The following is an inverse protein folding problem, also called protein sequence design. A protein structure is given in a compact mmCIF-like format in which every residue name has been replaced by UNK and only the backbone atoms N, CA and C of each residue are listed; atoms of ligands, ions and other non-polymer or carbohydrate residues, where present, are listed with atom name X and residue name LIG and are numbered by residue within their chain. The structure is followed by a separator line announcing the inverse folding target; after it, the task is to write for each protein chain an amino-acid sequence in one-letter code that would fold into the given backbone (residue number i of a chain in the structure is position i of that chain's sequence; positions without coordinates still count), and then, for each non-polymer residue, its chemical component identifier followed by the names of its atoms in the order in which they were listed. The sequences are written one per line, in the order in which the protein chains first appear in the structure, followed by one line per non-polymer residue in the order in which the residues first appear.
data_IF_553286088899
#
_entry.id   IF_553286088899
#
_cell.length_a   1.000
_cell.length_b   1.000
_cell.length_c   1.000
_cell.angle_alpha   90.00
_cell.angle_beta   90.00
_cell.angle_gamma   90.00
#
_symmetry.space_group_name_H-M   'P 1'
#
loop_
_entity.id
_entity.type
_entity.pdbx_description
1 polymer ?
#
# COMPACT_ATOMS: atom_id res chain seq x y z
N UNK A 1 -2.11 6.17 4.73
CA UNK A 1 -1.71 7.30 5.54
C UNK A 1 -0.49 6.60 6.41
N UNK A 2 0.50 7.39 6.48
CA UNK A 2 1.18 6.43 7.45
C UNK A 2 1.37 6.97 9.33
N UNK A 3 1.23 5.89 9.37
CA UNK A 3 0.55 5.93 11.21
C UNK A 3 1.24 7.00 12.41
N UNK A 4 2.53 7.54 11.82
CA UNK A 4 3.27 8.48 12.47
C UNK A 4 2.72 10.21 11.58
N UNK A 5 1.79 10.46 10.60
CA UNK A 5 0.98 11.54 10.54
C UNK A 5 -0.19 11.02 11.19
N UNK A 6 -0.31 10.51 11.86
CA UNK A 6 -1.71 11.01 12.60
C UNK A 6 -1.89 11.74 13.72
N UNK A 7 -2.91 12.55 13.30
CA UNK A 7 -2.35 13.49 14.49
C UNK A 7 -2.79 13.73 16.13
N UNK A 8 -4.00 12.78 16.19
CA UNK A 8 -4.04 12.14 17.53
C UNK A 8 -2.53 11.49 18.12
N UNK A 9 -2.10 10.62 17.18
CA UNK A 9 -0.83 9.97 17.77
C UNK A 9 0.46 11.02 18.37
N UNK A 10 -0.07 12.04 17.45
CA UNK A 10 1.31 13.00 17.64
C UNK A 10 1.24 13.73 18.88
N UNK A 11 -0.29 14.00 18.97
CA UNK A 11 -0.91 14.88 20.48
C UNK A 11 -0.33 13.94 21.77
N UNK A 12 -0.96 12.18 21.31
CA UNK A 12 -1.04 11.84 22.90
C UNK A 12 0.64 11.24 22.97
N UNK A 13 1.65 10.98 21.98
CA UNK A 13 3.06 11.16 22.24
C UNK A 13 3.59 12.16 22.32
N UNK A 14 3.33 13.69 22.23
CA UNK A 14 4.38 14.81 22.23
C UNK A 14 5.22 14.92 21.11
N UNK A 15 5.21 14.60 20.48
CA UNK A 15 6.07 14.08 19.36
C UNK A 15 5.21 14.40 17.85
N UNK A 16 5.97 14.58 17.21
CA UNK A 16 5.64 15.70 15.63
C UNK A 16 5.71 14.00 14.32
N UNK A 17 5.38 14.15 13.64
CA UNK A 17 5.20 13.17 12.69
C UNK A 17 6.85 13.02 12.24
N UNK A 18 7.96 13.65 12.26
CA UNK A 18 9.27 13.47 11.98
C UNK A 18 9.64 12.50 13.25
N UNK A 19 9.59 12.81 14.78
CA UNK A 19 9.57 12.21 16.06
C UNK A 19 9.49 11.08 16.15
N UNK A 20 7.91 10.53 15.57
CA UNK A 20 7.31 9.33 15.54
C UNK A 20 7.88 8.66 14.64
N UNK A 21 8.15 8.75 13.40
CA UNK A 21 9.02 8.08 12.05
C UNK A 21 10.31 7.48 12.65
N UNK A 22 11.03 8.51 13.30
CA UNK A 22 12.44 8.33 13.32
C UNK A 22 12.33 6.78 15.05
N UNK A 23 11.39 7.29 15.83
CA UNK A 23 11.24 6.23 16.39
C UNK A 23 10.30 5.03 15.97
N UNK A 24 9.93 5.00 14.98
CA UNK A 24 9.43 3.96 14.06
C UNK A 24 10.95 3.14 13.66
N UNK A 25 11.55 4.03 13.18
CA UNK A 25 13.11 3.33 12.04
C UNK A 25 13.62 2.78 13.58
N UNK A 26 14.06 3.34 14.60
CA UNK A 26 14.98 2.48 15.48
C UNK A 26 14.18 1.50 16.26
N UNK A 27 13.27 1.11 16.61
CA UNK A 27 12.13 0.04 16.34
C UNK A 27 12.28 -1.18 15.34
N UNK A 28 12.31 -0.95 14.14
CA UNK A 28 12.52 -1.69 12.85
C UNK A 28 13.70 -2.21 13.15
N UNK A 29 14.95 -1.54 13.08
CA UNK A 29 16.25 -1.61 13.53
C UNK A 29 16.53 -2.32 14.36
N UNK A 30 15.83 -2.47 15.85
CA UNK A 30 16.47 -3.06 16.95
C UNK A 30 15.48 -4.78 16.37
N UNK A 31 14.26 -4.90 16.00
CA UNK A 31 13.59 -5.76 15.81
C UNK A 31 14.24 -6.71 14.67
N UNK A 32 14.85 -5.84 13.47
CA UNK A 32 15.68 -6.88 12.82
C UNK A 32 16.83 -7.21 13.11
N UNK A 33 17.72 -6.71 14.04
CA UNK A 33 18.81 -7.05 14.77
C UNK A 33 18.95 -7.75 15.62
N UNK A 34 17.99 -8.04 16.07
CA UNK A 34 17.12 -9.11 17.24
C UNK A 34 16.81 -10.11 16.81
N UNK A 35 16.34 -10.44 15.57
CA UNK A 35 15.85 -11.29 14.29
C UNK A 35 15.85 -11.44 12.73
N UNK A 36 17.56 -11.33 12.69
CA UNK A 36 18.47 -11.40 11.70
C UNK A 36 17.67 -12.39 10.36
N UNK A 37 16.65 -13.44 10.64
CA UNK A 37 16.30 -14.11 9.71
C UNK A 37 14.58 -13.19 9.26
N UNK A 38 14.16 -12.56 10.30
CA UNK A 38 12.79 -12.00 9.37
C UNK A 38 12.56 -10.84 8.85
N UNK A 39 11.72 -11.67 7.88
CA UNK A 39 11.36 -11.19 6.94
C UNK A 39 9.83 -10.68 6.97
N UNK A 40 9.78 -9.01 6.40
CA UNK A 40 8.95 -7.61 6.69
C UNK A 40 8.32 -7.55 5.79
N UNK A 41 7.64 -6.78 5.84
CA UNK A 41 6.80 -5.77 4.78
C UNK A 41 6.16 -4.68 5.66
N UNK A 42 6.95 -3.60 4.93
CA UNK A 42 5.86 -1.92 5.49
C UNK A 42 4.50 -1.74 4.90
N UNK A 43 3.42 -1.47 5.59
CA UNK A 43 1.99 -1.32 5.12
C UNK A 43 2.18 0.18 4.94
N UNK A 44 2.35 0.48 3.80
CA UNK A 44 2.77 1.80 3.41
C UNK A 44 4.27 2.28 3.92
N UNK A 45 4.18 3.08 4.11
CA UNK A 45 6.34 3.63 4.78
C UNK A 45 7.23 4.11 3.83
N UNK A 46 6.69 4.33 1.90
CA UNK A 46 7.58 4.15 1.26
C UNK A 46 8.50 4.99 1.36
N UNK A 47 8.43 5.64 1.89
CA UNK A 47 9.56 6.95 2.65
C UNK A 47 10.19 6.55 3.67
N UNK A 48 10.14 5.87 4.42
CA UNK A 48 11.09 5.02 5.55
C UNK A 48 11.96 3.97 4.67
N UNK A 49 11.67 3.39 3.66
CA UNK A 49 12.53 2.69 2.69
C UNK A 49 13.25 3.26 1.74
N UNK A 50 13.17 4.53 1.21
CA UNK A 50 13.34 5.10 0.64
C UNK A 50 14.76 6.11 1.34
N UNK A 51 14.30 6.15 2.82
CA UNK A 51 15.51 7.66 3.39
C UNK A 51 16.33 6.71 4.31
N UNK A 52 16.09 4.81 4.66
CA UNK A 52 16.65 4.26 5.90
C UNK A 52 17.34 2.97 4.48
N UNK A 53 18.64 3.22 3.60
CA UNK A 53 18.34 1.81 2.92
C UNK A 53 19.16 0.39 4.02
N UNK A 54 19.40 0.85 5.20
CA UNK A 54 19.82 -0.52 5.90
C UNK A 54 18.64 -0.73 6.23
N UNK A 55 17.44 -0.47 6.40
CA UNK A 55 16.43 -1.36 6.53
C UNK A 55 16.01 -1.78 5.01
N UNK A 56 15.75 -0.82 4.13
CA UNK A 56 15.39 -1.33 2.78
C UNK A 56 15.99 -2.51 2.45
N UNK A 57 17.01 -2.66 2.68
CA UNK A 57 17.97 -3.96 2.40
C UNK A 57 17.49 -5.45 2.69
N UNK A 58 16.62 -5.16 3.79
CA UNK A 58 16.34 -6.73 4.92
C UNK A 58 14.63 -6.58 4.40
N UNK A 59 14.20 -5.74 3.68
CA UNK A 59 12.65 -5.57 3.22
C UNK A 59 12.68 -5.92 1.58
N UNK A 60 11.69 -7.42 1.70
CA UNK A 60 12.00 -7.69 0.33
C UNK A 60 10.34 -6.94 -0.16
N UNK A 61 9.45 -6.69 0.40
CA UNK A 61 7.95 -6.54 -0.26
C UNK A 61 7.58 -5.27 0.76
N UNK A 62 6.59 -4.18 0.03
CA UNK A 62 5.97 -2.95 0.65
C UNK A 62 4.93 -3.29 0.05
N UNK A 63 3.90 -3.17 1.38
CA UNK A 63 2.37 -3.27 1.03
C UNK A 63 2.16 -1.70 0.77
N UNK A 64 0.92 -1.24 -0.06
CA UNK A 64 0.50 -0.50 0.03
C UNK A 64 -1.44 0.00 -0.18
N UNK A 65 -1.37 0.90 1.06
CA UNK A 65 -3.39 0.80 1.25
C UNK A 65 -3.72 2.21 1.20
N UNK A 66 -4.55 2.85 0.51
CA UNK A 66 -4.89 2.50 -1.17
C UNK A 66 -3.69 3.58 -1.86
N UNK A 67 -3.75 3.46 -3.32
CA UNK A 67 -3.16 4.25 -3.81
C UNK A 67 -3.91 4.75 -5.08
N UNK A 68 -4.56 4.16 -5.62
CA UNK A 68 -5.38 4.36 -7.29
C UNK A 68 -6.85 5.32 -6.97
N UNK A 69 -7.40 4.69 -5.71
CA UNK A 69 -8.50 4.79 -5.49
C UNK A 69 -8.55 5.28 -3.98
N UNK A 70 -10.04 6.62 -4.14
CA UNK A 70 -10.26 6.56 -2.45
C UNK A 70 -11.73 7.07 -2.74
N UNK A 71 -12.33 6.16 -1.63
CA UNK A 71 -13.59 6.26 -1.53
C UNK A 71 -14.71 5.83 -2.88
N UNK A 72 -13.96 4.33 -3.65
CA UNK A 72 -14.26 4.60 -4.96
C UNK A 72 -14.33 4.85 -6.29
N UNK A 73 -13.27 6.46 -6.10
CA UNK A 73 -13.08 7.22 -7.35
C UNK A 73 -11.93 6.99 -7.81
N UNK A 74 -11.41 7.00 -8.85
CA UNK A 74 -9.69 7.36 -8.78
C UNK A 74 -9.76 8.55 -8.61
N UNK A 75 -8.29 8.74 -8.06
CA UNK A 75 -7.54 9.78 -7.50
C UNK A 75 -6.18 9.82 -8.17
N UNK A 76 -5.64 9.48 -9.38
CA UNK A 76 -4.19 9.49 -10.83
C UNK A 76 -3.96 10.93 -10.76
N UNK A 77 -5.03 11.46 -10.43
CA UNK A 77 -5.03 13.26 -10.94
C UNK A 77 -4.68 13.95 -9.80
N UNK A 78 -4.06 13.83 -8.75
CA UNK A 78 -4.04 14.11 -7.52
C UNK A 78 -2.33 13.79 -7.63
N UNK A 79 -1.61 15.21 -6.98
CA UNK A 79 -0.32 15.53 -6.38
C UNK A 79 -0.02 14.36 -5.67
N UNK A 80 -0.90 13.82 -4.70
CA UNK A 80 -0.54 12.38 -3.69
C UNK A 80 0.17 11.26 -4.53
N UNK A 81 -0.90 11.12 -5.12
CA UNK A 81 -1.05 9.76 -6.06
C UNK A 81 0.44 9.65 -6.81
N UNK A 82 0.59 11.33 -7.45
CA UNK A 82 1.87 11.20 -7.96
C UNK A 82 3.40 10.99 -7.12
N UNK A 83 3.39 12.45 -6.11
CA UNK A 83 4.09 11.49 -5.20
C UNK A 83 4.43 10.64 -4.71
N UNK A 84 3.47 9.69 -4.57
CA UNK A 84 3.46 7.94 -3.76
C UNK A 84 3.91 7.11 -4.71
N UNK A 85 3.39 7.30 -6.27
CA UNK A 85 3.59 6.43 -7.14
C UNK A 85 5.14 6.69 -7.62
N UNK A 86 5.45 7.65 -7.77
CA UNK A 86 7.07 7.98 -7.93
C UNK A 86 8.08 7.61 -7.08
N UNK A 87 7.35 7.54 -5.74
CA UNK A 87 7.84 6.99 -4.26
C UNK A 87 8.42 5.28 -4.56
N UNK A 88 6.60 4.68 -4.59
CA UNK A 88 6.97 3.46 -5.32
C UNK A 88 8.34 2.49 -6.36
N UNK A 89 7.65 3.50 -6.95
CA UNK A 89 8.49 3.12 -8.47
C UNK A 89 9.92 3.08 -8.47
N UNK A 90 10.57 3.84 -7.72
CA UNK A 90 11.54 4.13 -7.25
C UNK A 90 12.05 2.87 -6.39
N UNK A 91 11.11 2.33 -5.68
CA UNK A 91 11.57 1.16 -4.92
C UNK A 91 11.31 -0.20 -5.50
N UNK A 92 10.68 0.03 -6.32
CA UNK A 92 10.55 -1.10 -7.38
C UNK A 92 12.02 -1.36 -7.82
N UNK A 93 12.51 -0.25 -8.61
CA UNK A 93 14.09 0.16 -9.11
C UNK A 93 14.99 -0.68 -8.09
N UNK A 94 14.89 -0.59 -6.84
CA UNK A 94 15.35 -1.04 -5.86
C UNK A 94 15.49 -2.25 -5.60
N UNK A 95 14.98 -3.37 -6.33
CA UNK A 95 14.34 -4.72 -6.09
C UNK A 95 13.26 -4.94 -5.19
N UNK A 96 12.53 -3.97 -4.83
CA UNK A 96 11.15 -4.13 -3.48
C UNK A 96 10.08 -4.24 -4.12
N UNK A 97 9.54 -5.80 -3.60
CA UNK A 97 8.03 -5.84 -4.27
C UNK A 97 6.83 -5.02 -4.02
N UNK A 98 6.25 -4.50 -4.54
CA UNK A 98 5.04 -3.23 -4.10
C UNK A 98 3.51 -4.41 -4.05
N UNK A 99 3.45 -4.70 -3.24
CA UNK A 99 1.91 -5.47 -2.99
C UNK A 99 0.68 -4.39 -2.84
N UNK A 100 0.17 -3.75 -3.77
CA UNK A 100 -0.45 -2.74 -3.87
C UNK A 100 -2.01 -3.12 -3.20
N UNK A 101 -2.78 -3.09 -2.40
CA UNK A 101 -4.11 -3.86 -2.04
C UNK A 101 -5.32 -2.38 -2.18
N UNK A 102 -6.27 -2.65 -3.07
CA UNK A 102 -7.13 -1.97 -2.98
C UNK A 102 -8.86 -2.43 -2.44
N UNK A 103 -9.24 -1.39 -1.69
CA UNK A 103 -10.85 -2.06 -1.37
C UNK A 103 -11.66 -1.28 -1.92
N UNK A 104 -12.08 -1.91 -3.34
CA UNK A 104 -12.79 -1.91 -4.45
C UNK A 104 -13.94 -2.33 -4.80
N UNK A 105 -13.93 -3.70 -4.35
CA UNK A 105 -15.11 -4.28 -4.74
C UNK A 105 -16.23 -4.44 -4.13
N UNK A 106 -17.32 -4.07 -4.19
CA UNK A 106 -18.71 -4.31 -3.51
C UNK A 106 -19.10 -5.68 -3.75
N UNK A 107 -18.91 -6.67 -4.12
CA UNK A 107 -19.22 -8.04 -5.06
C UNK A 107 -20.39 -8.69 -5.38
N UNK A 108 -20.93 -7.46 -5.93
CA UNK A 108 -21.72 -7.71 -6.72
C UNK A 108 -21.06 -8.29 -8.40
N UNK A 109 -20.94 -9.08 -9.00
CA UNK A 109 -20.54 -9.71 -10.32
C UNK A 109 -21.11 -8.76 -11.63
N UNK A 110 -22.83 -8.12 -10.86
CA UNK A 110 -23.68 -7.79 -12.12
C UNK A 110 -23.36 -6.25 -11.71
N UNK A 111 -22.63 -5.31 -11.51
CA UNK A 111 -22.58 -3.96 -11.18
C UNK A 111 -21.06 -3.81 -12.28
N UNK A 112 -21.55 -3.59 -13.37
CA UNK A 112 -20.86 -2.80 -14.28
C UNK A 112 -19.69 -2.36 -13.83
N UNK A 113 -19.94 -0.78 -12.83
CA UNK A 113 -19.28 0.07 -12.35
C UNK A 113 -18.16 -0.55 -11.30
N UNK A 114 -18.35 -1.81 -10.77
CA UNK A 114 -17.55 -2.37 -9.54
C UNK A 114 -16.61 -3.27 -10.47
N UNK A 115 -17.05 -3.85 -11.95
CA UNK A 115 -16.38 -4.63 -12.91
C UNK A 115 -15.30 -3.77 -13.52
N UNK A 116 -15.91 -2.22 -14.05
CA UNK A 116 -14.74 -1.63 -14.47
C UNK A 116 -13.67 -0.87 -13.67
N UNK A 117 -14.06 -0.80 -12.54
CA UNK A 117 -13.40 -0.32 -11.41
C UNK A 117 -12.28 -1.00 -11.48
N UNK A 118 -12.53 -2.44 -10.83
CA UNK A 118 -11.76 -3.69 -10.88
C UNK A 118 -10.79 -3.74 -11.95
N UNK A 119 -11.36 -3.91 -13.30
CA UNK A 119 -10.09 -3.92 -14.64
C UNK A 119 -9.34 -2.75 -14.81
N UNK A 120 -9.72 -1.44 -14.26
CA UNK A 120 -8.60 0.07 -14.06
C UNK A 120 -7.96 -0.42 -13.20
N UNK A 121 -8.38 -1.00 -12.41
CA UNK A 121 -7.31 -1.15 -10.80
C UNK A 121 -6.15 -2.08 -11.25
N UNK A 122 -6.33 -3.66 -11.92
CA UNK A 122 -5.70 -4.42 -12.36
C UNK A 122 -4.94 -3.77 -13.77
N UNK A 123 -5.50 -3.10 -14.44
CA UNK A 123 -4.31 -2.38 -15.81
C UNK A 123 -2.98 -1.61 -15.05
N UNK A 124 -3.68 -0.69 -14.33
CA UNK A 124 -3.08 0.36 -13.62
C UNK A 124 -2.17 -0.40 -12.54
N UNK A 125 -2.16 -1.34 -11.67
CA UNK A 125 -1.32 -2.33 -11.06
C UNK A 125 -0.01 -2.82 -12.40
N UNK A 126 -0.54 -3.19 -13.11
CA UNK A 126 0.35 -3.75 -14.09
C UNK A 126 1.36 -2.90 -14.59
N UNK A 127 0.51 -1.79 -15.01
CA UNK A 127 1.20 -0.45 -15.74
C UNK A 127 2.86 -0.04 -14.91
N UNK A 128 2.69 0.08 -13.76
CA UNK A 128 3.41 0.24 -12.12
C UNK A 128 4.35 -1.46 -12.18
N UNK A 129 3.71 -2.17 -12.29
CA UNK A 129 4.62 -3.70 -12.05
C UNK A 129 4.69 -3.83 -10.97
N UNK A 130 2.88 -3.11 -10.58
CA UNK A 130 2.71 -3.73 -8.87
C UNK A 130 2.07 -5.34 -9.12
N UNK A 131 2.06 -5.95 -7.63
CA UNK A 131 1.53 -7.36 -7.35
C UNK A 131 0.22 -6.49 -7.05
N UNK A 132 -1.44 -7.29 -7.49
CA UNK A 132 -2.35 -6.62 -6.66
C UNK A 132 -2.75 -7.27 -5.96
N UNK A 133 -3.92 -6.87 -5.20
CA UNK A 133 -4.91 -7.82 -4.68
C UNK A 133 -6.43 -6.89 -4.50
N UNK A 134 -7.26 -7.31 -4.98
CA UNK A 134 -8.88 -6.53 -4.45
C UNK A 134 -9.18 -6.96 -3.60
N UNK A 135 -9.24 -5.92 -2.62
CA UNK A 135 -10.04 -6.13 -1.47
C UNK A 135 -11.53 -5.39 -1.39
N UNK A 136 -12.79 -6.25 -0.56
CA UNK A 136 -13.57 -5.92 -0.46
C UNK A 136 -14.07 -4.38 0.43
N UNK A 137 -14.86 -3.87 0.20
CA UNK A 137 -15.08 -2.55 0.72
C UNK A 137 -14.98 -2.80 1.51
N UNK A 138 -15.37 -2.93 3.00
CA UNK A 138 -16.10 -3.17 4.24
C UNK A 138 -14.60 -3.32 5.10
N UNK A 139 -13.05 -3.13 4.31
CA UNK A 139 -12.17 -3.63 4.78
C UNK A 139 -11.82 -4.67 6.01
N UNK A 140 -12.84 -5.82 5.96
CA UNK A 140 -12.44 -6.49 6.96
C UNK A 140 -11.28 -7.59 6.87
N UNK A 141 -11.11 -8.05 5.92
CA UNK A 141 -10.15 -9.24 5.23
C UNK A 141 -10.28 -10.41 5.97
N UNK A 142 -11.41 -10.78 6.01
CA UNK A 142 -11.73 -11.85 6.78
C UNK A 142 -12.34 -12.89 6.08
N UNK A 143 -12.09 -12.39 4.47
CA UNK A 143 -11.78 -13.90 3.50
C UNK A 143 -11.19 -13.63 2.26
N UNK A 144 -10.62 -14.57 1.75
CA UNK A 144 -9.64 -14.42 0.18
C UNK A 144 -10.37 -13.98 -0.53
N UNK A 145 -10.86 -12.72 -0.98
CA UNK A 145 -11.45 -12.36 -2.35
C UNK A 145 -10.97 -12.80 -3.50
N UNK A 146 -11.87 -13.69 -4.02
CA UNK A 146 -11.82 -13.50 -5.76
C UNK A 146 -12.53 -13.03 -6.21
N UNK A 147 -12.45 -11.39 -6.88
CA UNK A 147 -13.79 -10.96 -8.25
C UNK A 147 -13.81 -11.49 -9.03
N UNK A 148 -15.18 -11.82 -8.86
CA UNK A 148 -16.02 -12.62 -10.02
C UNK A 148 -16.15 -11.41 -10.99
N UNK A 149 -15.06 -11.47 -12.25
CA UNK A 149 -15.44 -10.22 -13.17
C UNK A 149 -16.35 -11.14 -14.53
N UNK A 150 -16.96 -11.43 -14.84
CA UNK A 150 -18.03 -11.84 -15.94
C UNK A 150 -16.60 -11.68 -17.44
N UNK A 151 -16.31 -12.45 -17.83
CA UNK A 151 -15.44 -12.59 -19.24
C UNK A 151 -16.96 -12.03 -20.12
N UNK A 152 -16.04 -10.74 -20.90
CA UNK A 152 -16.98 -10.32 -22.11
C UNK A 152 -16.73 -11.58 -23.06
N UNK A 153 -18.11 -12.62 -23.01
CA UNK A 153 -17.99 -13.42 -23.83
C UNK A 153 -19.22 -14.34 -22.84
N UNK A 154 -19.99 -13.95 -23.26
CA UNK A 154 -21.49 -14.83 -23.00
C UNK A 154 -22.76 -13.87 -23.20
#
# INVERSE_FOLDING_TARGET
INIYQHAKLQKLSGKNAEGLKNAMVENLRKITNDFPQLEYALVNGEDILLEFPDLREKAKYIIVESLFFSKGQLVTNTEDFVRRVNKLTQLVKNGITVLSVEYIDNGNPLDNKNVERIKTYVSLARKYGFKYYIARLDMKLNVVNIPRIPNSKD
#
